data_IF_485703386985
#
_entry.id   IF_485703386985
#
_cell.length_a   1.000
_cell.length_b   1.000
_cell.length_c   1.000
_cell.angle_alpha   90.00
_cell.angle_beta   90.00
_cell.angle_gamma   90.00
#
_symmetry.space_group_name_H-M   'P 1'
#
loop_
_entity.id
_entity.type
_entity.pdbx_description
1 polymer ?
#
# COMPACT_ATOMS: atom_id res chain seq x y z
N UNK A 1 38.67 2.36 -6.07
CA UNK A 1 38.51 1.87 -4.72
C UNK A 1 36.91 2.74 -4.67
N UNK A 2 35.69 1.44 -4.55
CA UNK A 2 34.46 1.61 -4.39
C UNK A 2 33.71 2.43 -3.08
N UNK A 3 33.02 3.96 -3.28
CA UNK A 3 32.95 4.68 -2.37
C UNK A 3 32.53 3.30 -1.18
N UNK A 4 33.03 3.46 0.48
CA UNK A 4 32.22 2.95 1.02
C UNK A 4 31.18 3.19 1.58
N UNK A 5 30.74 2.35 1.78
CA UNK A 5 28.95 2.37 1.65
C UNK A 5 28.77 3.05 3.18
N UNK A 6 28.09 4.13 3.00
CA UNK A 6 28.18 5.48 4.35
C UNK A 6 26.98 4.25 5.45
N UNK A 7 27.85 4.13 6.39
CA UNK A 7 26.45 3.57 7.30
C UNK A 7 25.24 4.38 7.83
N UNK A 8 23.95 4.12 7.54
CA UNK A 8 22.84 4.78 7.58
C UNK A 8 22.99 5.76 9.42
N UNK A 9 22.72 7.15 9.04
CA UNK A 9 22.97 8.18 10.13
C UNK A 9 21.54 7.62 11.24
N UNK A 10 21.93 6.64 12.01
CA UNK A 10 20.22 6.76 13.32
C UNK A 10 20.71 7.91 14.24
N UNK A 11 19.68 8.35 14.48
CA UNK A 11 19.47 9.51 15.57
C UNK A 11 19.95 9.04 16.95
N UNK A 12 20.85 10.45 17.21
CA UNK A 12 21.70 10.32 18.42
C UNK A 12 20.40 10.14 19.65
N UNK A 13 19.56 10.44 19.64
CA UNK A 13 18.52 10.80 20.44
C UNK A 13 17.52 9.66 20.39
N UNK A 14 16.94 8.54 20.87
CA UNK A 14 15.63 7.97 20.57
C UNK A 14 14.46 8.86 20.72
N UNK A 15 13.41 7.85 20.63
CA UNK A 15 12.46 8.83 21.19
C UNK A 15 11.45 8.01 22.12
N UNK A 16 11.65 9.06 23.31
CA UNK A 16 10.53 8.52 24.73
C UNK A 16 9.10 8.50 24.31
N UNK A 17 7.79 9.19 23.55
CA UNK A 17 7.31 9.19 23.02
C UNK A 17 7.14 9.58 21.61
N UNK A 18 6.05 9.40 20.79
CA UNK A 18 6.48 9.82 19.49
C UNK A 18 6.46 11.55 19.34
N UNK A 19 7.59 12.47 18.85
CA UNK A 19 7.64 13.51 19.01
C UNK A 19 8.74 14.19 19.80
N UNK A 20 8.75 13.37 20.79
CA UNK A 20 9.42 13.43 22.22
C UNK A 20 10.76 13.07 22.31
N UNK A 21 11.96 13.15 22.39
CA UNK A 21 13.57 12.45 22.30
C UNK A 21 13.75 12.32 24.08
N UNK A 22 13.85 11.20 24.26
CA UNK A 22 14.13 10.69 25.43
C UNK A 22 15.29 11.86 26.23
N UNK A 23 16.16 12.50 25.31
CA UNK A 23 17.57 13.04 25.95
C UNK A 23 17.07 14.51 25.75
N UNK A 24 17.06 15.69 26.84
CA UNK A 24 17.26 17.04 26.80
C UNK A 24 18.16 17.66 25.95
N UNK A 25 18.08 18.91 25.60
CA UNK A 25 18.81 19.59 24.77
C UNK A 25 20.33 19.84 25.03
N UNK A 26 20.73 19.97 26.41
CA UNK A 26 22.05 19.70 27.15
C UNK A 26 22.54 18.63 26.94
N UNK A 27 21.65 17.36 27.40
CA UNK A 27 22.34 16.20 27.23
C UNK A 27 22.65 15.90 25.71
N UNK A 28 21.88 16.39 24.51
CA UNK A 28 22.25 15.71 23.53
C UNK A 28 23.43 16.98 22.59
N UNK A 29 23.46 18.12 23.23
CA UNK A 29 25.01 19.05 23.22
C UNK A 29 26.01 18.56 23.91
N UNK A 30 26.41 17.74 24.41
CA UNK A 30 27.27 17.23 24.98
C UNK A 30 27.33 15.73 24.18
N UNK A 31 26.46 14.67 23.82
CA UNK A 31 26.29 13.59 22.90
C UNK A 31 26.88 14.30 21.33
N UNK A 32 26.60 15.29 21.16
CA UNK A 32 26.53 15.27 19.27
C UNK A 32 28.21 15.27 19.75
N UNK A 33 28.79 15.99 20.28
CA UNK A 33 30.29 17.07 20.59
C UNK A 33 30.36 17.86 20.20
N UNK A 34 28.99 18.70 19.74
CA UNK A 34 28.50 20.02 19.69
C UNK A 34 29.36 21.16 20.38
N UNK A 35 29.68 20.77 21.64
CA UNK A 35 30.72 21.54 22.73
C UNK A 35 32.24 22.02 22.32
N UNK A 36 32.69 20.72 21.90
CA UNK A 36 34.24 20.34 21.29
C UNK A 36 34.14 21.06 19.71
N UNK A 37 33.35 20.66 19.18
CA UNK A 37 33.08 21.74 17.68
C UNK A 37 33.44 23.27 17.55
N UNK A 38 32.27 23.58 19.03
CA UNK A 38 32.06 25.16 19.16
C UNK A 38 32.99 25.79 19.81
N UNK A 39 34.01 24.83 20.94
CA UNK A 39 35.50 25.43 21.57
C UNK A 39 36.45 25.24 20.18
N UNK A 40 36.51 24.74 19.33
CA UNK A 40 37.63 24.76 17.78
C UNK A 40 37.21 25.80 17.52
N UNK A 41 36.29 25.88 17.37
CA UNK A 41 35.82 27.68 16.31
C UNK A 41 35.64 28.46 16.83
N UNK A 42 36.86 28.80 18.09
CA UNK A 42 36.17 30.44 18.74
C UNK A 42 35.42 30.36 19.21
N UNK A 43 34.69 30.17 19.84
CA UNK A 43 33.23 29.77 20.39
C UNK A 43 32.09 29.86 19.54
N UNK A 44 32.29 29.87 18.14
CA UNK A 44 31.26 30.15 17.13
C UNK A 44 30.97 28.90 16.33
N UNK A 45 29.85 28.09 15.88
CA UNK A 45 29.39 27.08 14.98
C UNK A 45 29.92 27.41 13.37
N UNK A 46 30.48 26.45 12.72
CA UNK A 46 30.77 26.90 11.17
C UNK A 46 29.28 27.23 10.62
N UNK A 47 29.46 28.34 9.79
CA UNK A 47 28.79 28.57 9.36
C UNK A 47 29.08 28.27 7.75
N UNK A 48 28.53 27.54 6.28
CA UNK A 48 28.69 27.79 5.17
C UNK A 48 28.08 28.97 4.20
N UNK A 49 28.97 29.82 3.68
CA UNK A 49 27.93 30.87 3.00
C UNK A 49 27.71 30.33 1.65
N UNK A 50 26.43 30.81 1.32
CA UNK A 50 26.20 30.70 0.22
C UNK A 50 26.43 30.85 -0.93
N UNK A 51 26.52 29.62 -2.05
CA UNK A 51 27.67 29.35 -3.17
C UNK A 51 26.64 30.81 -4.12
N UNK A 52 27.48 31.11 -4.53
CA UNK A 52 26.43 32.08 -5.42
C UNK A 52 26.27 31.39 -7.15
N UNK A 53 24.49 31.74 -7.21
CA UNK A 53 24.29 31.22 -7.82
C UNK A 53 24.54 31.29 -9.09
N UNK A 54 25.06 31.06 -9.88
CA UNK A 54 26.11 30.89 -11.76
C UNK A 54 24.34 31.49 -12.16
N UNK A 55 24.76 32.32 -13.04
CA UNK A 55 23.45 32.49 -14.20
C UNK A 55 22.09 31.45 -15.19
N UNK A 56 21.05 32.37 -14.17
CA UNK A 56 20.39 30.90 -15.04
C UNK A 56 20.13 31.28 -16.39
N UNK A 57 19.77 30.19 -17.52
CA UNK A 57 19.84 29.99 -18.59
C UNK A 57 18.40 31.44 -18.71
N UNK A 58 18.76 32.32 -20.01
CA UNK A 58 17.41 32.94 -20.39
C UNK A 58 15.84 32.60 -20.53
N UNK A 59 15.18 32.15 -20.07
CA UNK A 59 13.82 31.94 -20.02
C UNK A 59 13.10 32.85 -21.46
N UNK A 60 12.97 32.35 -22.43
CA UNK A 60 11.57 33.62 -23.38
C UNK A 60 10.41 32.95 -22.68
N UNK A 61 10.15 34.67 -22.98
CA UNK A 61 8.35 34.44 -22.13
C UNK A 61 7.45 34.39 -22.83
N UNK A 62 5.97 33.60 -22.36
CA UNK A 62 5.25 32.99 -23.02
C UNK A 62 4.57 33.61 -23.96
N UNK A 63 3.72 33.34 -25.26
CA UNK A 63 3.03 34.12 -26.08
C UNK A 63 1.60 34.58 -25.64
N UNK A 64 1.09 33.85 -24.64
CA UNK A 64 -0.24 33.71 -24.01
C UNK A 64 -0.44 34.10 -22.42
N UNK A 65 -1.03 35.55 -22.48
CA UNK A 65 -0.96 36.12 -20.77
C UNK A 65 -2.59 35.69 -20.62
N UNK A 66 -3.34 35.16 -19.60
CA UNK A 66 -4.91 35.49 -19.41
C UNK A 66 -4.99 36.92 -18.33
N UNK A 67 -6.47 37.49 -18.83
CA UNK A 67 -7.09 38.41 -17.99
C UNK A 67 -6.80 38.47 -16.88
N UNK A 68 -7.10 37.48 -16.64
CA UNK A 68 -7.27 37.41 -14.82
C UNK A 68 -5.60 36.72 -14.35
N UNK A 69 -5.03 37.11 -12.76
CA UNK A 69 -3.99 36.39 -12.26
C UNK A 69 -4.74 35.39 -11.58
N UNK A 70 -4.90 33.95 -11.62
CA UNK A 70 -4.80 32.85 -10.68
C UNK A 70 -3.68 32.49 -9.79
N UNK A 71 -4.46 33.16 -8.40
CA UNK A 71 -4.10 32.97 -7.30
C UNK A 71 -3.55 31.53 -6.63
N UNK A 72 -2.15 31.30 -6.58
CA UNK A 72 -1.43 29.91 -6.48
C UNK A 72 -1.84 29.63 -4.83
N UNK A 73 -2.03 27.97 -5.18
CA UNK A 73 -2.89 27.34 -3.66
C UNK A 73 -1.57 27.28 -2.76
N UNK A 74 -2.41 27.59 -1.77
CA UNK A 74 -1.19 27.20 -0.36
C UNK A 74 -1.06 25.64 -0.43
N UNK A 75 0.40 26.25 0.03
CA UNK A 75 1.05 24.61 0.08
C UNK A 75 0.63 23.76 1.52
N UNK A 76 0.41 22.61 0.84
CA UNK A 76 -0.94 21.45 1.46
C UNK A 76 0.89 20.91 1.81
N UNK A 77 1.08 20.50 3.11
CA UNK A 77 2.12 19.62 3.45
C UNK A 77 1.50 18.33 4.22
N UNK A 78 0.57 18.09 4.29
CA UNK A 78 0.35 16.99 4.86
C UNK A 78 0.63 15.55 3.40
N UNK A 79 1.10 14.91 4.10
CA UNK A 79 1.77 13.37 2.76
C UNK A 79 0.98 12.48 2.99
N UNK A 80 -0.03 11.55 2.71
CA UNK A 80 -0.85 10.53 2.76
C UNK A 80 0.51 9.34 2.96
N UNK A 81 -0.39 9.03 4.24
CA UNK A 81 0.34 7.66 4.66
C UNK A 81 -0.40 6.40 4.28
N UNK A 82 0.19 5.24 3.89
CA UNK A 82 -0.09 3.98 4.38
C UNK A 82 -1.14 4.00 5.60
N UNK A 83 -2.31 3.45 5.37
CA UNK A 83 -3.21 2.50 6.14
C UNK A 83 -2.43 1.82 7.09
N UNK A 84 -2.81 1.73 8.41
CA UNK A 84 -2.56 1.15 9.88
C UNK A 84 -3.39 -0.50 9.83
N UNK A 85 -2.73 -1.67 9.66
CA UNK A 85 -3.16 -2.63 9.73
C UNK A 85 -3.97 -2.80 10.92
N UNK A 86 -5.08 -3.71 10.92
CA UNK A 86 -5.64 -3.62 12.43
C UNK A 86 -5.07 -4.70 12.82
N UNK A 87 -5.04 -5.18 14.29
CA UNK A 87 -4.57 -6.14 14.74
C UNK A 87 -5.23 -7.63 14.30
N UNK A 88 -6.47 -7.84 14.59
CA UNK A 88 -6.49 -8.87 13.99
C UNK A 88 -6.68 -9.95 12.93
N UNK A 89 -6.40 -8.79 11.91
CA UNK A 89 -5.62 -9.13 10.42
C UNK A 89 -4.16 -9.10 10.75
N UNK A 90 -3.82 -10.81 10.55
CA UNK A 90 -2.95 -11.16 10.77
C UNK A 90 -2.68 -12.01 9.57
N UNK A 91 -1.35 -12.08 8.57
CA UNK A 91 -1.11 -12.87 7.63
C UNK A 91 -2.12 -14.76 8.00
N UNK A 92 -2.96 -15.21 6.85
CA UNK A 92 -3.44 -16.75 7.33
C UNK A 92 -4.94 -15.92 7.76
N UNK A 93 -5.14 -14.92 8.29
CA UNK A 93 -6.51 -15.07 8.53
C UNK A 93 -7.94 -14.51 7.29
N UNK A 94 -8.57 -15.49 7.69
CA UNK A 94 -10.11 -15.37 6.87
C UNK A 94 -10.63 -14.32 6.90
N UNK A 95 -11.19 -13.66 5.71
CA UNK A 95 -11.67 -12.58 5.70
C UNK A 95 -13.08 -12.32 5.43
N UNK A 96 -14.03 -12.01 5.39
CA UNK A 96 -15.34 -11.76 4.80
C UNK A 96 -15.51 -10.53 3.98
N UNK A 97 -15.29 -10.26 3.10
CA UNK A 97 -16.17 -9.30 1.97
C UNK A 97 -17.11 -8.98 1.82
N UNK A 98 -17.11 -7.81 2.45
CA UNK A 98 -18.54 -6.67 2.54
C UNK A 98 -19.04 -6.04 1.52
N UNK A 99 -18.28 -5.86 0.61
CA UNK A 99 -18.93 -4.80 -0.79
C UNK A 99 -18.00 -5.36 -1.68
N UNK A 100 -18.80 -5.36 -3.24
CA UNK A 100 -18.59 -4.81 -4.66
C UNK A 100 -18.76 -6.23 -5.11
N UNK A 101 -18.56 -7.29 -6.21
CA UNK A 101 -18.48 -8.48 -6.61
C UNK A 101 -18.50 -9.67 -6.27
N UNK A 102 -17.98 -9.36 -4.92
CA UNK A 102 -17.14 -10.93 -4.11
C UNK A 102 -18.17 -10.27 -2.54
N UNK A 103 -19.01 -9.91 -2.42
CA UNK A 103 -19.93 -9.12 -1.07
C UNK A 103 -20.48 -11.07 -0.28
N UNK A 104 -19.69 -11.01 1.13
CA UNK A 104 -19.78 -12.09 1.27
C UNK A 104 -18.99 -13.68 1.32
N UNK A 105 -18.41 -12.89 0.49
CA UNK A 105 -17.16 -14.46 0.53
C UNK A 105 -16.20 -14.28 1.04
N UNK A 106 -16.02 -15.99 1.81
CA UNK A 106 -14.70 -15.44 2.67
C UNK A 106 -13.32 -16.19 2.10
N UNK A 107 -12.43 -15.27 2.24
CA UNK A 107 -11.11 -15.25 1.67
C UNK A 107 -9.51 -14.76 2.30
N UNK A 108 -8.85 -15.89 1.73
CA UNK A 108 -7.85 -15.81 2.85
C UNK A 108 -6.75 -14.38 3.03
N UNK A 109 -6.05 -13.75 3.82
CA UNK A 109 -5.63 -12.61 3.94
C UNK A 109 -3.83 -12.95 3.78
N UNK A 110 -3.07 -12.53 2.46
CA UNK A 110 -1.75 -12.79 2.34
C UNK A 110 -0.85 -11.68 2.71
N UNK A 111 -0.55 -10.44 2.39
CA UNK A 111 -0.10 -9.69 3.33
C UNK A 111 -0.45 -7.92 2.63
N UNK A 112 -0.19 -7.23 3.82
CA UNK A 112 -0.82 -5.81 2.82
C UNK A 112 0.70 -5.27 1.65
N UNK A 113 -0.10 -4.47 0.63
CA UNK A 113 0.67 -3.96 -0.06
C UNK A 113 1.09 -2.39 0.13
N UNK A 114 1.85 -1.65 -0.67
CA UNK A 114 2.79 -0.64 -0.16
C UNK A 114 1.63 0.61 -0.17
N UNK A 115 0.49 0.44 -0.83
CA UNK A 115 -0.52 1.02 -0.86
C UNK A 115 -1.73 1.26 0.37
N UNK A 116 -1.17 0.09 1.22
CA UNK A 116 -2.27 0.12 2.11
C UNK A 116 -3.12 -0.71 2.20
N UNK A 117 -3.43 -1.29 0.99
CA UNK A 117 -4.67 -2.25 0.49
C UNK A 117 -4.25 -3.15 0.61
N UNK A 118 -5.30 -4.56 1.00
CA UNK A 118 -5.18 -5.87 1.65
C UNK A 118 -4.80 -6.60 0.15
N UNK A 119 -4.15 -7.57 -0.02
CA UNK A 119 -3.56 -8.34 -1.16
C UNK A 119 -4.54 -10.20 -0.25
N UNK A 120 -5.60 -10.01 -0.92
CA UNK A 120 -6.40 -11.43 -0.55
C UNK A 120 -6.62 -12.60 -1.58
N UNK A 121 -6.68 -13.22 -1.59
CA UNK A 121 -6.91 -14.59 -2.60
C UNK A 121 -7.72 -15.74 -1.54
N UNK A 122 -8.99 -16.20 -2.66
CA UNK A 122 -10.00 -17.35 -2.64
C UNK A 122 -9.62 -18.49 -3.08
N UNK A 123 -9.65 -19.33 -2.97
CA UNK A 123 -8.74 -20.12 -3.80
C UNK A 123 -9.57 -20.55 -4.80
N UNK A 124 -9.08 -20.23 -5.99
CA UNK A 124 -10.04 -19.66 -7.16
C UNK A 124 -10.96 -20.81 -7.68
N UNK A 125 -10.78 -22.07 -7.59
CA UNK A 125 -11.51 -23.29 -7.75
C UNK A 125 -12.36 -23.57 -6.65
N UNK A 126 -12.23 -22.98 -5.05
CA UNK A 126 -13.20 -23.04 -3.85
C UNK A 126 -14.37 -21.99 -4.16
N UNK A 127 -13.87 -20.72 -4.23
CA UNK A 127 -14.99 -19.89 -4.08
C UNK A 127 -15.22 -18.68 -5.20
N UNK A 128 -14.15 -18.76 -5.89
CA UNK A 128 -14.16 -18.03 -7.31
C UNK A 128 -13.88 -16.61 -7.31
N UNK A 129 -12.87 -16.02 -6.50
CA UNK A 129 -12.54 -15.03 -5.93
C UNK A 129 -10.69 -14.58 -6.40
N UNK A 130 -10.51 -14.43 -7.20
CA UNK A 130 -8.81 -14.34 -7.94
C UNK A 130 -8.16 -13.68 -6.72
N UNK A 131 -6.53 -13.65 -6.94
CA UNK A 131 -5.82 -12.73 -6.62
C UNK A 131 -6.57 -11.18 -6.60
N UNK A 132 -6.56 -10.46 -5.34
CA UNK A 132 -7.66 -9.15 -5.62
C UNK A 132 -6.41 -8.32 -4.36
N UNK A 133 -6.63 -6.91 -4.70
CA UNK A 133 -6.40 -5.70 -3.52
C UNK A 133 -7.94 -5.57 -3.13
N UNK A 134 -8.17 -5.58 -2.08
CA UNK A 134 -9.44 -4.75 -1.00
C UNK A 134 -8.75 -3.92 0.17
N UNK A 135 -9.80 -3.21 0.02
CA UNK A 135 -9.58 -2.49 1.09
C UNK A 135 -9.71 -2.85 2.55
N UNK A 136 -8.99 -2.27 3.81
CA UNK A 136 -9.49 -3.08 5.20
C UNK A 136 -10.80 -2.71 5.82
N UNK A 137 -11.45 -1.81 5.20
CA UNK A 137 -12.73 -0.97 6.34
C UNK A 137 -14.16 -1.95 5.68
N UNK A 138 -13.62 -2.48 4.32
CA UNK A 138 -14.66 -3.84 3.37
C UNK A 138 -14.93 -4.92 3.98
N UNK A 139 -13.72 -5.16 4.93
CA UNK A 139 -13.76 -6.62 5.53
C UNK A 139 -13.94 -6.57 7.05
N UNK A 140 -14.42 -7.83 7.17
CA UNK A 140 -14.31 -7.95 8.33
C UNK A 140 -13.59 -9.65 9.03
N UNK A 141 -12.70 -9.44 9.92
CA UNK A 141 -11.30 -10.63 10.17
C UNK A 141 -11.90 -11.43 11.14
N UNK A 142 -12.07 -12.50 10.80
CA UNK A 142 -12.37 -13.86 11.25
C UNK A 142 -11.08 -14.66 12.14
N UNK A 143 -11.94 -14.90 13.48
CA UNK A 143 -10.74 -15.64 14.35
C UNK A 143 -10.34 -16.75 13.40
N UNK A 144 -10.63 -17.41 12.37
CA UNK A 144 -9.86 -18.56 12.22
C UNK A 144 -8.62 -18.28 11.02
N UNK A 145 -7.47 -18.81 11.08
CA UNK A 145 -6.35 -18.62 10.39
C UNK A 145 -5.99 -19.82 9.83
N UNK A 146 -5.02 -19.57 8.65
CA UNK A 146 -4.82 -20.74 7.90
C UNK A 146 -3.32 -20.64 7.57
N UNK A 147 -2.47 -21.50 7.62
CA UNK A 147 -1.16 -20.91 7.58
C UNK A 147 -0.59 -20.77 6.23
N UNK A 148 0.02 -19.92 6.30
CA UNK A 148 0.76 -18.94 4.92
C UNK A 148 2.62 -19.16 4.47
N UNK A 149 3.20 -20.11 5.47
CA UNK A 149 4.33 -20.38 5.53
C UNK A 149 5.26 -20.87 4.31
N UNK A 150 4.31 -21.69 3.38
CA UNK A 150 4.78 -22.05 2.45
C UNK A 150 4.41 -21.15 0.89
N UNK A 151 3.54 -19.69 0.99
CA UNK A 151 3.14 -18.97 -0.19
C UNK A 151 4.45 -18.36 -0.59
N UNK A 152 4.59 -17.96 -1.41
CA UNK A 152 5.64 -16.99 -1.89
C UNK A 152 4.72 -15.60 -2.71
N UNK A 153 4.33 -14.16 -2.26
CA UNK A 153 4.21 -13.28 -1.95
C UNK A 153 4.89 -12.25 -2.60
N UNK A 154 5.97 -12.35 -2.59
CA UNK A 154 7.25 -11.28 -3.10
C UNK A 154 7.04 -10.33 -4.52
N UNK A 155 6.38 -11.50 -5.41
CA UNK A 155 6.02 -10.77 -7.14
C UNK A 155 4.64 -9.72 -7.12
N UNK A 156 3.78 -9.40 -6.18
CA UNK A 156 2.59 -9.00 -6.19
C UNK A 156 2.48 -8.26 -5.33
N UNK A 157 3.14 -6.59 -6.64
CA UNK A 157 2.79 -5.43 -5.99
C UNK A 157 1.44 -4.70 -6.68
N UNK A 158 1.39 -3.01 -5.84
CA UNK A 158 0.76 -2.44 -6.62
C UNK A 158 0.50 -2.30 -8.48
N UNK A 159 1.59 -2.11 -8.76
CA UNK A 159 1.97 -2.00 -10.09
C UNK A 159 1.06 -3.48 -10.95
N UNK A 160 1.45 -4.50 -10.22
CA UNK A 160 0.98 -5.42 -11.10
C UNK A 160 -0.68 -4.99 -10.99
N UNK A 161 -1.44 -5.13 -10.15
CA UNK A 161 -3.09 -4.73 -10.31
C UNK A 161 -3.44 -3.31 -10.57
N UNK A 162 -2.29 -2.38 -11.56
CA UNK A 162 -2.92 -1.39 -12.45
C UNK A 162 -3.62 -1.70 -13.42
N UNK A 163 -4.42 -0.64 -13.54
CA UNK A 163 -5.31 -1.07 -14.64
C UNK A 163 -4.65 -0.86 -16.23
N UNK A 164 -4.71 -1.32 -16.98
CA UNK A 164 -4.41 -0.81 -18.60
C UNK A 164 -4.52 -0.12 -18.94
N UNK A 165 -4.60 1.63 -18.88
CA UNK A 165 -5.29 2.47 -19.52
C UNK A 165 -5.17 2.75 -20.99
N UNK A 166 -5.70 1.99 -21.95
CA UNK A 166 -5.34 2.44 -23.00
C UNK A 166 -5.71 3.93 -23.37
N UNK A 167 -4.69 4.51 -24.44
CA UNK A 167 -4.33 5.88 -24.81
C UNK A 167 -5.70 6.39 -25.59
N UNK A 168 -6.72 7.15 -25.38
CA UNK A 168 -7.96 7.55 -25.72
C UNK A 168 -6.83 7.63 -27.07
N UNK A 169 -7.29 7.05 -28.16
CA UNK A 169 -7.67 7.40 -29.33
C UNK A 169 -8.70 8.75 -29.96
N UNK A 170 -8.06 9.99 -30.69
CA UNK A 170 -9.12 10.61 -31.16
C UNK A 170 -9.57 10.33 -32.26
N UNK A 171 -10.65 9.59 -31.71
CA UNK A 171 -11.86 9.13 -33.02
C UNK A 171 -12.90 10.43 -32.79
N UNK A 172 -13.33 10.63 -34.28
CA UNK A 172 -14.33 11.22 -34.60
C UNK A 172 -15.43 11.14 -34.23
N UNK A 173 -17.09 11.58 -33.67
CA UNK A 173 -18.04 11.65 -33.25
C UNK A 173 -18.52 10.19 -33.97
N UNK A 174 -18.71 9.81 -34.52
CA UNK A 174 -19.54 8.97 -35.25
C UNK A 174 -18.88 7.92 -34.54
N UNK A 175 -17.50 7.30 -34.49
CA UNK A 175 -16.93 5.90 -34.16
C UNK A 175 -16.84 5.50 -32.78
N UNK A 176 -17.69 6.38 -31.67
CA UNK A 176 -17.75 6.12 -30.49
C UNK A 176 -18.98 5.20 -29.55
N UNK A 177 -19.79 4.97 -30.30
CA UNK A 177 -20.74 4.04 -30.26
C UNK A 177 -20.94 2.42 -30.62
N UNK A 178 -19.70 2.17 -32.09
CA UNK A 178 -19.49 0.60 -32.25
C UNK A 178 -18.45 0.55 -31.74
N UNK A 179 -17.79 0.92 -30.73
CA UNK A 179 -16.61 0.28 -29.90
C UNK A 179 -17.01 -0.47 -28.52
N UNK A 180 -18.73 -0.90 -28.29
CA UNK A 180 -19.00 -1.56 -26.77
C UNK A 180 -19.27 -2.61 -26.98
N UNK A 181 -18.97 -3.28 -28.65
CA UNK A 181 -18.72 -4.82 -28.64
C UNK A 181 -17.28 -5.26 -28.57
N UNK A 182 -16.16 -4.66 -28.02
CA UNK A 182 -14.78 -4.95 -28.26
C UNK A 182 -14.89 -6.07 -27.06
N UNK A 183 -14.84 -7.03 -27.85
CA UNK A 183 -14.46 -8.79 -27.03
C UNK A 183 -13.65 -8.53 -25.60
N UNK A 184 -14.59 -9.17 -24.91
CA UNK A 184 -14.16 -8.96 -22.93
C UNK A 184 -13.06 -9.24 -22.72
N UNK A 185 -12.19 -8.25 -22.64
CA UNK A 185 -10.53 -8.44 -22.47
C UNK A 185 -10.30 -9.75 -22.10
N UNK A 186 -9.33 -10.72 -22.84
CA UNK A 186 -9.22 -11.95 -22.59
C UNK A 186 -7.75 -11.67 -21.30
N UNK A 187 -8.19 -12.43 -19.88
CA UNK A 187 -6.93 -12.26 -18.92
C UNK A 187 -6.09 -12.94 -19.79
N UNK A 188 -5.11 -12.16 -18.91
CA UNK A 188 -3.54 -12.50 -19.30
C UNK A 188 -3.24 -14.26 -18.94
N UNK A 189 -2.88 -14.96 -19.56
CA UNK A 189 -2.44 -16.12 -19.47
C UNK A 189 -0.94 -15.92 -17.67
N UNK A 190 -0.13 -15.56 -17.81
CA UNK A 190 0.43 -15.20 -16.82
C UNK A 190 -0.51 -14.67 -15.15
N UNK A 191 -1.39 -14.14 -15.15
CA UNK A 191 -2.48 -13.87 -14.09
C UNK A 191 -2.79 -15.07 -13.62
N UNK A 192 -3.45 -16.01 -14.91
CA UNK A 192 -3.86 -17.17 -14.22
C UNK A 192 -2.69 -18.53 -13.90
N UNK A 193 -1.84 -18.65 -14.17
CA UNK A 193 -0.44 -19.06 -13.69
C UNK A 193 0.06 -18.95 -12.62
N UNK A 194 -0.13 -17.24 -12.19
CA UNK A 194 0.47 -16.81 -10.78
C UNK A 194 -0.40 -17.44 -10.17
N UNK A 195 -1.90 -17.13 -9.98
CA UNK A 195 -3.28 -17.42 -9.36
C UNK A 195 -2.77 -19.08 -8.92
N UNK A 196 -2.54 -20.17 -10.28
CA UNK A 196 -2.65 -21.42 -9.80
C UNK A 196 -1.38 -21.58 -8.77
N UNK A 197 -0.13 -21.16 -8.98
CA UNK A 197 0.75 -21.56 -8.25
C UNK A 197 0.86 -21.16 -6.71
N UNK A 198 -0.02 -20.02 -6.52
CA UNK A 198 -0.13 -19.76 -5.15
C UNK A 198 -1.44 -20.07 -4.22
N UNK A 199 -2.33 -20.63 -5.37
CA UNK A 199 -3.78 -22.00 -4.88
C UNK A 199 -3.28 -22.93 -4.61
N UNK A 200 -2.77 -23.42 -5.57
CA UNK A 200 -1.78 -24.87 -5.26
C UNK A 200 -1.34 -25.38 -3.58
N UNK A 201 -0.52 -24.23 -3.48
CA UNK A 201 0.02 -24.05 -1.93
C UNK A 201 -0.87 -23.99 -1.03
N UNK A 202 -1.82 -22.96 -1.31
CA UNK A 202 -3.29 -22.66 -0.12
C UNK A 202 -4.22 -23.95 -0.03
N UNK A 203 -4.37 -24.51 -1.53
CA UNK A 203 -5.49 -25.80 -0.93
C UNK A 203 -4.88 -26.80 -0.18
N UNK A 204 -3.48 -27.44 -0.40
CA UNK A 204 -3.33 -27.86 0.70
C UNK A 204 -3.33 -27.76 1.87
N UNK A 205 -2.79 -27.08 2.60
CA UNK A 205 -3.22 -26.49 3.84
C UNK A 205 -4.68 -25.99 4.13
N UNK A 206 -5.67 -25.77 3.28
CA UNK A 206 -6.91 -25.61 3.89
C UNK A 206 -7.65 -27.29 3.82
N UNK A 207 -7.41 -28.23 2.85
CA UNK A 207 -7.63 -29.44 2.69
C UNK A 207 -7.43 -30.47 4.15
N UNK A 208 -5.82 -29.96 4.85
CA UNK A 208 -5.50 -30.67 5.84
C UNK A 208 -6.24 -30.27 6.97
N UNK A 209 -7.31 -29.15 6.56
CA UNK A 209 -7.99 -28.85 8.04
C UNK A 209 -9.65 -29.06 7.81
N UNK A 210 -10.07 -30.00 8.65
CA UNK A 210 -11.66 -29.90 8.72
C UNK A 210 -12.06 -29.27 8.27
N UNK A 211 -13.37 -29.53 7.35
CA UNK A 211 -14.96 -28.44 6.77
C UNK A 211 -14.25 -26.85 6.52
N UNK A 212 -13.01 -26.44 6.48
CA UNK A 212 -12.19 -25.04 6.32
C UNK A 212 -12.41 -25.26 4.27
N UNK A 213 -12.40 -26.17 3.57
CA UNK A 213 -12.83 -25.79 2.35
C UNK A 213 -14.21 -25.58 2.12
N UNK A 214 -15.39 -26.36 2.87
CA UNK A 214 -16.89 -25.88 2.96
C UNK A 214 -16.92 -24.49 3.65
N UNK A 215 -16.21 -24.08 4.51
CA UNK A 215 -16.23 -22.79 4.88
C UNK A 215 -16.28 -21.55 4.21
N UNK A 216 -15.20 -21.90 3.43
CA UNK A 216 -14.66 -21.07 1.81
C UNK A 216 -15.37 -21.15 1.25
N UNK A 217 -15.80 -21.74 0.78
CA UNK A 217 -16.95 -22.26 -0.35
C UNK A 217 -18.28 -21.39 -0.15
N UNK A 218 -18.52 -21.56 1.02
CA UNK A 218 -19.94 -21.03 1.76
C UNK A 218 -19.74 -19.46 1.28
N UNK A 219 -21.08 -18.52 1.55
CA UNK A 219 -21.56 -17.14 1.25
C UNK A 219 -21.75 -17.03 2.87
N UNK A 220 -21.36 -15.94 3.65
CA UNK A 220 -21.84 -14.90 4.32
C UNK A 220 -22.60 -14.58 4.02
N UNK A 221 -24.05 -14.68 5.07
CA UNK A 221 -25.33 -13.39 4.81
C UNK A 221 -25.66 -13.99 6.15
N UNK A 222 -26.14 -12.70 6.84
CA UNK A 222 -27.35 -12.54 8.17
C UNK A 222 -28.71 -13.35 7.51
N UNK A 223 -28.68 -14.34 8.40
CA UNK A 223 -30.49 -14.71 8.91
C UNK A 223 -30.97 -13.77 9.50
N UNK A 224 -32.81 -13.96 9.57
CA UNK A 224 -33.39 -13.03 10.20
C UNK A 224 -33.21 -13.11 11.71
N UNK A 225 -33.32 -12.42 12.58
CA UNK A 225 -33.16 -12.72 14.19
C UNK A 225 -31.57 -12.33 14.10
N UNK A 226 -30.62 -12.84 13.16
CA UNK A 226 -28.96 -13.02 13.90
C UNK A 226 -28.80 -11.08 13.89
N UNK A 227 -28.45 -10.68 15.16
CA UNK A 227 -27.34 -9.19 15.45
C UNK A 227 -26.50 -9.40 15.23
N UNK A 228 -25.52 -8.51 14.28
CA UNK A 228 -23.98 -8.43 14.18
C UNK A 228 -22.91 -7.90 15.75
N UNK A 229 -23.91 -7.45 16.11
CA UNK A 229 -23.33 -6.72 17.48
C UNK A 229 -22.91 -7.90 18.14
N UNK A 230 -24.10 -9.11 18.69
CA UNK A 230 -23.84 -10.36 19.27
C UNK A 230 -22.90 -11.14 18.81
N UNK A 231 -22.57 -11.43 17.58
CA UNK A 231 -22.07 -12.43 16.58
C UNK A 231 -20.20 -12.00 16.60
N UNK A 232 -19.65 -13.25 17.23
CA UNK A 232 -18.54 -13.32 17.01
C UNK A 232 -17.83 -13.69 15.79
N UNK A 233 -16.97 -13.20 14.98
CA UNK A 233 -16.30 -13.22 14.04
C UNK A 233 -15.02 -14.26 14.20
#
# INVERSE_FOLDING_TARGET
MAPQQRKPHVSRNPDLIRGVGKYSRSQMYHKRGLWAIKAKNGGAFPKHEKKAIAAAPTEKPPKFYPADDVKKPLVNKRKARPTKLRASITPGTVLIILAGRFKGKRVVFLKQLTSGLLLVTGPFKINGVPLRRVNQSYVIATSTKVDISGVNVEKFDDKYFGKKTEKKKTKGEGEFFEAEKEEKSLLPQEKKDDQKSVDAALIKTIEAVPDLKSYLGARFSLKAGMKPHELVF
#
